data_IF_116667962159
#
_entry.id   IF_116667962159
#
_cell.length_a   1.000
_cell.length_b   1.000
_cell.length_c   1.000
_cell.angle_alpha   90.00
_cell.angle_beta   90.00
_cell.angle_gamma   90.00
#
_symmetry.space_group_name_H-M   'P 1'
#
loop_
_entity.id
_entity.type
_entity.pdbx_description
1 polymer ?
#
# COMPACT_ATOMS: atom_id res chain seq x y z
N UNK A 1 -79.84 -19.30 5.99
CA UNK A 1 -79.75 -20.87 5.30
C UNK A 1 -78.57 -21.22 5.43
N UNK A 2 -77.99 -22.20 6.13
CA UNK A 2 -76.83 -23.39 6.05
C UNK A 2 -75.44 -22.84 5.58
N UNK A 3 -74.49 -23.05 6.75
CA UNK A 3 -73.79 -23.73 7.05
C UNK A 3 -73.39 -24.89 5.65
N UNK A 4 -71.48 -24.96 6.15
CA UNK A 4 -70.84 -25.99 7.02
C UNK A 4 -69.21 -25.84 6.82
N UNK A 5 -68.41 -25.71 7.60
CA UNK A 5 -67.23 -26.71 8.21
C UNK A 5 -66.66 -27.30 7.75
N UNK A 6 -65.62 -26.96 7.80
CA UNK A 6 -63.76 -27.31 7.88
C UNK A 6 -63.37 -28.46 6.69
N UNK A 7 -62.32 -28.93 7.14
CA UNK A 7 -61.47 -28.51 8.20
C UNK A 7 -60.15 -28.24 7.93
N UNK A 8 -59.40 -28.22 8.91
CA UNK A 8 -57.48 -28.20 9.95
C UNK A 8 -57.20 -29.18 8.54
N UNK A 9 -56.23 -28.03 7.95
CA UNK A 9 -54.73 -28.72 7.63
C UNK A 9 -52.88 -27.88 8.47
N UNK A 10 -52.64 -28.98 9.48
CA UNK A 10 -51.54 -28.40 9.99
C UNK A 10 -50.70 -28.37 8.72
N UNK A 11 -49.73 -27.56 8.74
CA UNK A 11 -48.24 -27.39 8.02
C UNK A 11 -47.58 -26.42 8.96
N UNK A 12 -46.05 -27.63 9.24
CA UNK A 12 -45.26 -27.26 10.00
C UNK A 12 -44.65 -25.73 9.77
N UNK A 13 -44.23 -25.66 10.73
CA UNK A 13 -43.08 -24.75 11.11
C UNK A 13 -42.07 -25.66 10.49
N UNK A 14 -41.52 -24.68 9.21
CA UNK A 14 -39.87 -25.13 9.24
C UNK A 14 -39.32 -24.51 10.09
N UNK A 15 -38.38 -25.18 10.93
CA UNK A 15 -36.88 -24.63 11.72
C UNK A 15 -35.92 -24.25 10.74
N UNK A 16 -35.48 -22.41 10.50
CA UNK A 16 -34.77 -22.47 9.80
C UNK A 16 -33.52 -22.28 10.86
N UNK A 17 -32.45 -23.61 10.44
CA UNK A 17 -31.32 -23.71 11.35
C UNK A 17 -30.49 -22.80 11.50
N UNK A 18 -30.42 -22.28 12.98
CA UNK A 18 -29.10 -21.11 13.41
C UNK A 18 -28.04 -21.21 12.72
N UNK A 19 -27.60 -21.97 11.86
CA UNK A 19 -26.50 -22.05 11.32
C UNK A 19 -26.46 -20.67 9.95
N UNK A 20 -27.49 -20.23 9.48
CA UNK A 20 -27.33 -19.37 8.43
C UNK A 20 -27.16 -18.03 9.17
N UNK A 21 -28.19 -17.86 10.13
CA UNK A 21 -27.50 -16.27 10.41
C UNK A 21 -26.45 -16.13 11.35
N UNK A 22 -25.75 -17.69 12.07
CA UNK A 22 -24.41 -17.02 12.19
C UNK A 22 -23.12 -16.86 11.49
N UNK A 23 -23.38 -17.48 10.04
CA UNK A 23 -22.90 -17.38 8.56
C UNK A 23 -22.78 -16.24 8.45
N UNK A 24 -23.95 -15.45 8.33
CA UNK A 24 -24.42 -13.73 8.17
C UNK A 24 -23.56 -13.09 9.16
N UNK A 25 -24.11 -12.94 10.05
CA UNK A 25 -22.81 -12.52 11.48
C UNK A 25 -21.28 -12.50 11.34
N UNK A 26 -21.13 -13.34 10.75
CA UNK A 26 -19.37 -13.97 10.61
C UNK A 26 -19.06 -12.98 9.64
N UNK A 27 -19.32 -12.76 8.61
CA UNK A 27 -19.33 -12.28 7.65
C UNK A 27 -19.30 -10.50 7.99
N UNK A 28 -20.08 -10.58 8.24
CA UNK A 28 -20.18 -8.27 8.48
C UNK A 28 -19.30 -8.16 9.28
N UNK A 29 -18.49 -9.06 10.39
CA UNK A 29 -17.96 -8.92 11.70
C UNK A 29 -16.19 -8.42 10.89
N UNK A 30 -16.41 -9.39 9.56
CA UNK A 30 -14.88 -9.50 9.14
C UNK A 30 -14.33 -8.22 7.81
N UNK A 31 -15.29 -8.00 7.07
CA UNK A 31 -15.22 -6.89 5.89
C UNK A 31 -13.97 -5.61 6.32
N UNK A 32 -14.77 -5.22 7.54
CA UNK A 32 -13.48 -3.82 8.33
C UNK A 32 -12.18 -4.19 8.12
N UNK A 33 -11.82 -5.46 9.27
CA UNK A 33 -10.57 -6.06 9.16
C UNK A 33 -10.04 -6.27 7.84
N UNK A 34 -10.41 -6.54 6.84
CA UNK A 34 -10.49 -7.10 5.39
C UNK A 34 -9.82 -5.75 4.65
N UNK A 35 -10.67 -4.50 4.99
CA UNK A 35 -10.42 -3.53 4.28
C UNK A 35 -9.52 -2.57 4.64
N UNK A 36 -9.50 -2.52 5.86
CA UNK A 36 -7.84 -2.14 6.62
C UNK A 36 -6.75 -2.65 6.47
N UNK A 37 -7.00 -3.94 5.77
CA UNK A 37 -5.76 -4.87 5.43
C UNK A 37 -5.11 -4.21 4.07
N UNK A 38 -5.93 -3.93 2.95
CA UNK A 38 -5.61 -3.16 2.05
C UNK A 38 -5.26 -1.71 1.70
N UNK A 39 -5.61 -1.34 3.02
CA UNK A 39 -5.34 0.00 3.47
C UNK A 39 -3.94 0.77 4.04
N UNK A 40 -3.46 1.65 3.59
CA UNK A 40 -2.21 2.33 4.29
C UNK A 40 -1.97 2.19 5.60
N UNK A 41 -0.58 1.65 6.05
CA UNK A 41 -0.61 1.58 7.21
C UNK A 41 0.84 1.96 7.46
N UNK A 42 1.52 2.54 9.13
CA UNK A 42 2.55 2.81 9.21
C UNK A 42 3.29 0.98 9.99
N UNK A 43 4.44 1.46 9.45
CA UNK A 43 4.95 0.20 10.07
C UNK A 43 6.53 0.40 10.22
N UNK A 44 6.85 -0.47 10.87
CA UNK A 44 8.46 -0.16 11.76
C UNK A 44 9.47 -0.12 11.09
N UNK A 45 10.34 1.17 10.97
CA UNK A 45 11.28 0.74 10.00
C UNK A 45 12.27 -0.57 9.67
N UNK A 46 12.39 -0.87 11.01
CA UNK A 46 13.17 -2.36 11.48
C UNK A 46 12.63 -3.85 11.19
N UNK A 47 11.12 -3.42 10.48
CA UNK A 47 10.75 -5.12 10.47
C UNK A 47 10.95 -5.78 9.36
N UNK A 48 11.46 -5.24 7.80
CA UNK A 48 11.44 -5.61 6.78
C UNK A 48 12.36 -6.18 6.58
N UNK A 49 13.41 -5.59 6.45
CA UNK A 49 14.88 -6.39 6.37
C UNK A 49 15.26 -7.00 7.86
N UNK A 50 15.65 -6.76 8.58
CA UNK A 50 15.97 -7.23 10.07
C UNK A 50 14.70 -8.57 10.36
N UNK A 51 13.67 -8.06 10.08
CA UNK A 51 12.97 -9.33 10.99
C UNK A 51 13.03 -10.67 9.67
N UNK A 52 13.24 -10.48 8.09
CA UNK A 52 13.11 -11.17 7.45
C UNK A 52 14.80 -11.82 7.93
N UNK A 53 15.73 -11.04 8.10
CA UNK A 53 17.08 -11.77 8.62
C UNK A 53 16.84 -12.31 9.76
N UNK A 54 16.07 -12.55 10.78
CA UNK A 54 15.99 -12.95 12.06
C UNK A 54 15.11 -14.12 11.75
N UNK A 55 14.64 -14.08 10.57
CA UNK A 55 13.17 -15.60 10.23
C UNK A 55 14.27 -16.39 9.16
N UNK A 56 15.36 -15.97 9.00
CA UNK A 56 15.83 -16.85 7.74
C UNK A 56 17.28 -17.73 9.32
N UNK A 57 17.85 -16.55 10.03
CA UNK A 57 18.31 -16.85 11.34
C UNK A 57 17.59 -18.33 12.12
N UNK A 58 16.33 -18.26 12.08
CA UNK A 58 15.99 -18.81 13.28
C UNK A 58 15.68 -20.23 12.68
N UNK A 59 15.86 -20.40 10.96
CA UNK A 59 15.79 -21.61 10.46
C UNK A 59 17.18 -21.92 10.32
N UNK A 60 18.40 -21.93 11.20
CA UNK A 60 19.53 -22.57 11.43
C UNK A 60 20.99 -21.57 11.50
N UNK A 61 21.92 -21.54 11.68
CA UNK A 61 23.01 -20.92 11.44
C UNK A 61 23.55 -20.34 10.06
N UNK A 62 22.90 -19.12 9.58
CA UNK A 62 23.43 -18.76 8.20
C UNK A 62 24.64 -17.82 8.41
N UNK A 63 25.42 -17.62 7.08
CA UNK A 63 26.77 -17.20 6.80
C UNK A 63 26.27 -15.49 6.29
N UNK A 64 27.15 -14.88 6.69
CA UNK A 64 26.90 -13.33 6.09
C UNK A 64 26.74 -13.25 4.63
N UNK A 65 27.31 -13.48 3.59
CA UNK A 65 26.84 -13.47 2.37
C UNK A 65 25.84 -14.24 1.72
N UNK A 66 25.24 -14.92 2.57
CA UNK A 66 24.03 -15.53 1.92
C UNK A 66 23.18 -14.97 2.68
N UNK A 67 23.00 -14.88 4.04
CA UNK A 67 21.77 -13.97 4.77
C UNK A 67 21.58 -12.47 4.20
N UNK A 68 22.41 -12.05 3.45
CA UNK A 68 22.75 -10.45 2.52
C UNK A 68 22.12 -10.61 1.10
N UNK A 69 22.15 -11.62 0.65
CA UNK A 69 22.02 -12.33 -0.83
C UNK A 69 20.60 -12.87 -0.86
N UNK A 70 20.14 -13.38 0.70
CA UNK A 70 18.59 -13.64 0.69
C UNK A 70 17.67 -12.24 0.86
N UNK A 71 18.34 -11.54 2.15
CA UNK A 71 17.24 -10.51 2.84
C UNK A 71 17.47 -9.69 1.68
N UNK A 72 18.31 -9.33 0.73
CA UNK A 72 18.39 -7.73 0.28
C UNK A 72 18.25 -8.28 -1.96
N UNK A 73 17.83 -9.82 -1.70
CA UNK A 73 17.73 -10.05 -3.42
C UNK A 73 19.00 -10.17 -4.20
N UNK A 74 20.38 -9.61 -3.28
CA UNK A 74 21.29 -9.77 -4.20
C UNK A 74 22.50 -10.51 -4.81
N UNK A 75 23.24 -10.49 -5.49
CA UNK A 75 24.41 -11.66 -5.84
C UNK A 75 25.40 -11.26 -6.07
N UNK A 76 26.00 -12.35 -5.78
CA UNK A 76 27.54 -11.66 -5.71
C UNK A 76 28.12 -10.38 -4.78
N UNK A 77 27.54 -10.50 -4.04
CA UNK A 77 28.23 -9.62 -2.63
C UNK A 77 29.36 -10.03 -2.07
N UNK A 78 30.36 -9.20 -2.07
CA UNK A 78 32.19 -9.10 -1.47
C UNK A 78 31.53 -9.22 -0.18
N UNK A 79 32.23 -10.76 0.23
CA UNK A 79 32.49 -11.02 1.58
C UNK A 79 32.15 -9.76 2.75
N UNK A 80 33.16 -8.67 2.41
CA UNK A 80 33.61 -7.98 3.71
C UNK A 80 32.10 -6.67 3.38
N UNK A 81 31.59 -6.34 2.40
CA UNK A 81 30.73 -5.83 2.13
C UNK A 81 29.38 -6.52 2.75
N UNK A 82 28.96 -7.75 3.19
CA UNK A 82 28.05 -8.72 2.89
C UNK A 82 28.19 -8.73 4.78
N UNK A 83 29.85 -9.12 5.65
CA UNK A 83 29.76 -8.78 6.94
C UNK A 83 29.02 -7.55 7.34
N UNK A 84 29.60 -6.32 6.64
CA UNK A 84 29.35 -5.27 7.25
C UNK A 84 27.53 -5.00 7.18
N UNK A 85 26.97 -5.12 5.74
CA UNK A 85 25.49 -4.90 5.58
C UNK A 85 24.80 -6.15 7.21
N UNK A 86 24.87 -7.19 7.15
CA UNK A 86 24.44 -8.06 7.70
C UNK A 86 24.26 -7.71 9.42
N UNK A 87 25.97 -6.99 9.72
CA UNK A 87 25.64 -6.42 10.91
C UNK A 87 24.81 -5.08 11.09
N UNK A 88 25.14 -4.38 10.02
CA UNK A 88 23.67 -3.10 10.00
C UNK A 88 22.63 -3.99 10.23
N UNK A 89 22.11 -5.18 9.43
CA UNK A 89 21.05 -5.26 9.67
C UNK A 89 20.42 -6.30 11.14
N UNK A 90 21.11 -6.68 11.62
CA UNK A 90 21.29 -7.86 12.83
C UNK A 90 21.89 -7.16 14.30
N UNK A 91 22.88 -6.19 14.40
CA UNK A 91 24.05 -5.73 15.21
C UNK A 91 22.75 -4.59 16.01
N UNK A 92 22.11 -4.53 16.19
CA UNK A 92 20.98 -3.67 17.33
C UNK A 92 19.84 -4.90 17.92
N UNK A 93 20.00 -5.96 17.28
CA UNK A 93 19.12 -6.94 17.53
C UNK A 93 19.33 -7.69 18.85
N UNK A 94 18.58 -8.06 20.32
CA UNK A 94 18.78 -9.07 21.00
C UNK A 94 18.80 -10.08 20.79
N UNK A 95 17.88 -11.09 20.14
CA UNK A 95 17.69 -12.24 19.81
C UNK A 95 18.42 -12.53 18.75
N UNK A 96 19.45 -12.20 18.28
CA UNK A 96 20.22 -13.00 17.50
C UNK A 96 21.91 -12.58 17.74
N UNK A 97 22.98 -13.57 17.50
CA UNK A 97 24.19 -13.31 17.65
C UNK A 97 24.97 -13.64 16.53
N UNK A 98 26.36 -12.94 16.09
CA UNK A 98 27.14 -13.65 15.62
C UNK A 98 28.00 -14.87 16.25
N UNK A 99 28.44 -15.89 15.82
CA UNK A 99 28.90 -17.11 16.47
C UNK A 99 30.63 -16.77 16.06
N UNK A 100 31.88 -17.95 16.79
CA UNK A 100 32.58 -17.25 16.55
C UNK A 100 33.58 -18.17 15.50
N UNK A 101 32.09 -18.64 14.88
CA UNK A 101 32.45 -20.12 12.93
C UNK A 101 31.91 -18.50 11.99
N UNK A 102 31.66 -17.36 12.12
CA UNK A 102 31.50 -16.13 11.88
C UNK A 102 29.58 -15.96 11.53
N UNK A 103 29.31 -17.47 11.23
CA UNK A 103 27.42 -17.21 11.02
C UNK A 103 26.93 -17.01 12.16
N UNK A 104 25.84 -15.85 12.17
CA UNK A 104 24.87 -15.47 12.54
C UNK A 104 23.51 -16.60 13.10
N UNK A 105 23.17 -16.77 14.85
CA UNK A 105 22.52 -17.77 15.35
C UNK A 105 21.37 -16.65 15.86
N UNK A 106 20.32 -17.54 16.41
CA UNK A 106 19.40 -17.24 17.28
C UNK A 106 19.95 -17.02 18.78
N UNK A 107 20.18 -16.15 19.82
CA UNK A 107 20.17 -16.07 21.32
C UNK A 107 19.36 -17.03 21.56
N UNK A 108 19.53 -18.64 21.89
CA UNK A 108 18.42 -19.66 22.62
C UNK A 108 19.63 -19.79 23.83
N UNK A 109 19.87 -18.98 24.43
CA UNK A 109 19.99 -19.06 26.25
C UNK A 109 18.87 -19.31 26.70
N UNK A 110 18.35 -20.61 27.78
CA UNK A 110 17.50 -20.75 28.67
C UNK A 110 18.24 -19.54 29.76
N UNK A 111 17.11 -18.71 30.24
CA UNK A 111 17.13 -17.63 30.85
C UNK A 111 17.58 -18.76 32.34
N UNK A 112 19.08 -18.77 32.68
CA UNK A 112 18.87 -19.26 34.22
C UNK A 112 18.58 -18.12 35.44
N UNK A 113 17.18 -18.71 35.87
CA UNK A 113 16.75 -17.56 36.96
C UNK A 113 18.01 -17.16 38.39
N UNK A 114 18.61 -16.00 37.94
CA UNK A 114 19.31 -15.30 39.37
C UNK A 114 18.44 -15.57 40.32
N UNK A 115 18.85 -16.46 41.31
CA UNK A 115 18.43 -16.61 42.85
C UNK A 115 18.08 -15.08 43.47
N UNK A 116 16.81 -14.81 43.28
CA UNK A 116 16.77 -13.85 44.37
C UNK A 116 15.39 -14.00 44.89
N UNK A 117 15.44 -13.78 46.31
CA UNK A 117 14.66 -14.57 47.06
C UNK A 117 14.35 -12.80 47.97
N UNK A 118 12.87 -12.81 47.58
CA UNK A 118 11.93 -12.15 48.68
C UNK A 118 10.28 -11.88 48.32
N UNK A 119 9.74 -12.96 49.07
CA UNK A 119 8.58 -12.79 49.86
C UNK A 119 7.56 -11.47 49.07
N UNK A 120 6.69 -12.33 48.89
CA UNK A 120 4.78 -11.34 48.46
C UNK A 120 4.11 -10.69 49.12
N UNK A 121 3.18 -10.06 48.49
CA UNK A 121 1.77 -10.80 48.68
C UNK A 121 0.66 -10.97 47.73
N UNK A 122 0.14 -12.22 47.49
CA UNK A 122 -0.86 -12.40 46.18
C UNK A 122 -1.80 -11.84 46.93
N UNK A 123 -2.34 -11.15 45.66
CA UNK A 123 -4.47 -10.86 45.14
C UNK A 123 -4.22 -10.66 43.66
N UNK A 124 -5.28 -11.68 43.13
CA UNK A 124 -5.93 -11.52 41.85
C UNK A 124 -5.39 -12.71 40.78
N UNK A 125 -5.69 -13.39 40.38
CA UNK A 125 -5.77 -14.27 38.97
C UNK A 125 -6.22 -13.65 38.04
N UNK A 126 -5.54 -12.73 36.92
CA UNK A 126 -6.12 -12.72 36.31
C UNK A 126 -7.11 -13.91 35.46
N UNK A 127 -8.33 -13.56 34.73
CA UNK A 127 -9.09 -14.50 33.89
C UNK A 127 -8.10 -14.88 32.47
N UNK A 128 -8.47 -15.96 32.17
CA UNK A 128 -7.84 -16.33 31.48
C UNK A 128 -7.66 -15.39 29.69
N UNK A 129 -6.94 -14.42 29.60
CA UNK A 129 -7.00 -13.89 28.16
C UNK A 129 -7.38 -14.83 27.13
N UNK A 130 -8.20 -15.15 26.42
CA UNK A 130 -8.84 -16.01 24.97
C UNK A 130 -7.41 -15.17 24.20
N UNK A 131 -6.36 -15.61 23.57
CA UNK A 131 -5.63 -15.72 22.89
C UNK A 131 -6.61 -15.41 21.55
N UNK A 132 -7.42 -14.33 21.02
CA UNK A 132 -7.88 -14.18 19.94
C UNK A 132 -7.16 -14.83 18.84
N UNK A 133 -7.33 -15.91 18.33
CA UNK A 133 -6.72 -16.22 16.95
C UNK A 133 -7.43 -15.51 16.17
N UNK A 134 -6.40 -14.33 15.85
CA UNK A 134 -6.40 -13.16 14.44
C UNK A 134 -6.60 -14.60 13.27
N UNK A 135 -8.10 -14.50 12.21
CA UNK A 135 -8.43 -14.92 11.31
C UNK A 135 -7.57 -14.65 9.84
N UNK A 136 -6.48 -15.48 9.64
CA UNK A 136 -5.42 -15.38 9.03
C UNK A 136 -6.33 -15.06 7.50
N UNK A 137 -5.52 -13.77 7.90
CA UNK A 137 -6.58 -13.24 5.88
C UNK A 137 -6.29 -13.81 4.64
N UNK A 138 -6.95 -14.75 4.42
CA UNK A 138 -6.91 -15.51 3.24
C UNK A 138 -6.67 -14.28 2.28
N UNK A 139 -5.73 -14.42 1.17
CA UNK A 139 -5.97 -13.74 -0.08
C UNK A 139 -6.88 -13.98 -1.13
N UNK A 140 -7.80 -14.48 -1.10
CA UNK A 140 -9.24 -15.17 -1.33
C UNK A 140 -10.37 -13.99 -0.93
N UNK A 141 -10.26 -14.12 0.31
CA UNK A 141 -11.33 -12.86 1.01
C UNK A 141 -11.40 -11.68 0.95
N UNK A 142 -9.42 -11.39 0.67
CA UNK A 142 -9.59 -9.77 0.38
C UNK A 142 -9.69 -9.74 -1.05
N UNK A 143 -9.85 -10.81 -1.75
CA UNK A 143 -9.77 -10.63 -3.26
C UNK A 143 -11.55 -10.52 -3.98
N UNK A 144 -12.43 -11.24 -3.06
CA UNK A 144 -13.68 -11.00 -3.23
C UNK A 144 -14.43 -10.08 -2.63
N UNK A 145 -13.80 -8.78 -2.02
CA UNK A 145 -14.01 -7.56 -1.54
C UNK A 145 -14.87 -6.84 -2.68
N UNK A 146 -15.80 -6.35 -2.45
CA UNK A 146 -16.95 -5.84 -3.39
C UNK A 146 -15.89 -3.93 -3.14
N UNK A 147 -16.22 -3.50 -4.26
CA UNK A 147 -14.81 -2.00 -4.93
C UNK A 147 -16.12 -1.01 -4.19
N UNK A 148 -17.10 -1.03 -3.58
CA UNK A 148 -18.47 -0.40 -3.25
C UNK A 148 -17.99 -0.25 -1.31
N UNK A 149 -17.57 -1.59 -1.23
CA UNK A 149 -16.90 -1.46 0.25
C UNK A 149 -15.58 -0.63 0.65
N UNK A 150 -14.80 -0.66 -0.35
CA UNK A 150 -13.56 -0.23 -0.55
C UNK A 150 -13.49 2.06 0.15
N UNK A 151 -12.36 1.72 0.88
CA UNK A 151 -11.73 3.27 0.98
C UNK A 151 -10.57 3.88 0.13
N UNK A 152 -10.99 4.66 -0.34
CA UNK A 152 -9.54 5.61 -0.85
C UNK A 152 -9.83 6.72 -0.78
N UNK A 153 -7.75 6.79 -0.67
CA UNK A 153 -7.23 8.15 -0.32
C UNK A 153 -6.88 8.58 -1.48
N UNK A 154 -7.17 9.49 -2.79
CA UNK A 154 -6.61 10.01 -3.23
C UNK A 154 -5.43 11.43 -2.91
N UNK A 155 -4.50 10.83 -3.68
CA UNK A 155 -3.21 11.91 -2.94
C UNK A 155 -2.94 12.32 -4.42
N UNK A 156 -2.46 13.57 -4.25
CA UNK A 156 -1.69 14.47 -4.93
C UNK A 156 -0.22 14.96 -4.57
N UNK A 157 0.75 15.55 -4.69
CA UNK A 157 1.67 15.94 -4.17
C UNK A 157 2.60 17.14 -5.44
N UNK A 158 2.73 18.56 -4.58
CA UNK A 158 4.07 19.20 -5.36
C UNK A 158 4.98 18.87 -4.53
N UNK A 159 5.92 19.07 -5.69
CA UNK A 159 7.53 18.75 -5.15
C UNK A 159 8.63 20.09 -5.89
N UNK A 160 9.74 19.40 -4.89
CA UNK A 160 10.79 20.61 -5.37
C UNK A 160 11.52 20.11 -6.92
N UNK A 161 11.37 18.60 -6.81
CA UNK A 161 11.37 17.95 -8.27
C UNK A 161 11.20 16.49 -8.38
N UNK A 162 11.73 15.79 -8.79
CA UNK A 162 11.52 14.35 -9.00
C UNK A 162 11.96 13.03 -8.03
N UNK A 163 13.04 13.27 -7.66
CA UNK A 163 13.54 12.48 -6.61
C UNK A 163 13.86 13.02 -5.30
N UNK A 164 13.18 12.15 -4.59
CA UNK A 164 13.16 12.17 -3.26
C UNK A 164 14.16 11.57 -2.36
N UNK A 165 14.97 10.46 -2.85
CA UNK A 165 16.51 10.11 -2.06
C UNK A 165 17.21 10.78 -2.70
N UNK A 166 16.99 11.81 -3.51
CA UNK A 166 18.14 13.07 -3.94
C UNK A 166 18.12 14.35 -3.34
N UNK A 167 17.06 14.58 -2.50
CA UNK A 167 16.80 15.54 -1.60
C UNK A 167 15.88 16.69 -2.08
N UNK A 168 14.92 16.26 -3.27
CA UNK A 168 13.83 17.06 -3.27
C UNK A 168 12.54 16.15 -2.54
N UNK A 169 11.39 17.18 -1.87
CA UNK A 169 10.91 17.54 -0.94
C UNK A 169 9.57 17.80 -1.41
N UNK A 170 8.11 17.25 -0.32
CA UNK A 170 7.35 18.11 -0.88
C UNK A 170 6.86 19.67 -0.46
N UNK A 171 6.13 20.82 -1.45
CA UNK A 171 5.63 21.90 -1.12
C UNK A 171 4.36 21.72 -0.90
N UNK A 172 3.34 21.13 -1.35
CA UNK A 172 2.31 20.87 -1.30
C UNK A 172 1.63 19.36 -1.24
N UNK A 173 0.70 18.91 -0.61
CA UNK A 173 0.11 17.88 0.10
C UNK A 173 -1.45 18.08 -0.23
N UNK A 174 -2.30 17.07 -1.12
CA UNK A 174 -3.54 16.82 -0.55
C UNK A 174 -4.07 15.73 -0.84
N UNK A 175 -5.26 15.08 0.12
CA UNK A 175 -5.56 14.05 -0.13
C UNK A 175 -7.25 14.05 0.31
N UNK A 176 -7.64 13.63 -0.90
CA UNK A 176 -9.54 13.43 -0.56
C UNK A 176 -9.78 11.78 -0.88
N UNK A 177 -10.31 11.78 0.21
CA UNK A 177 -11.12 10.56 0.71
C UNK A 177 -12.24 10.31 -0.25
N UNK A 178 -12.40 9.00 -0.41
CA UNK A 178 -13.54 8.79 -1.58
C UNK A 178 -14.04 7.43 -0.34
N UNK A 179 -15.29 7.28 -0.12
CA UNK A 179 -15.98 5.99 -0.54
C UNK A 179 -17.29 6.25 -0.45
N UNK A 180 -17.78 4.90 -1.18
CA UNK A 180 -19.42 4.42 -1.71
C UNK A 180 -19.46 5.85 -2.88
N UNK A 181 -18.63 5.46 -3.80
CA UNK A 181 -18.57 6.47 -4.82
C UNK A 181 -18.63 8.29 -4.45
N UNK A 182 -18.49 8.49 -3.64
CA UNK A 182 -18.34 9.83 -2.82
C UNK A 182 -17.08 10.50 -2.25
N UNK A 183 -17.15 12.10 -2.37
CA UNK A 183 -16.00 12.37 -1.68
C UNK A 183 -16.64 13.14 -0.24
N UNK A 184 -15.53 12.21 0.57
CA UNK A 184 -16.11 12.51 2.03
C UNK A 184 -15.05 13.52 2.68
N UNK A 185 -13.98 13.46 2.58
CA UNK A 185 -13.02 14.38 2.90
C UNK A 185 -12.08 15.18 2.35
N UNK A 186 -11.53 16.26 2.44
CA UNK A 186 -10.37 16.98 1.65
C UNK A 186 -9.28 17.62 2.41
N UNK A 187 -8.28 17.46 2.57
CA UNK A 187 -7.23 17.86 3.37
C UNK A 187 -6.45 18.38 2.07
N UNK A 188 -5.64 19.18 2.55
CA UNK A 188 -4.78 20.06 1.47
C UNK A 188 -3.53 21.19 2.73
N UNK A 189 -2.96 21.01 2.12
CA UNK A 189 -1.75 21.55 3.15
C UNK A 189 -0.47 21.96 2.34
N UNK A 190 -0.01 23.34 2.05
CA UNK A 190 1.35 23.89 1.85
C UNK A 190 2.82 23.23 3.12
N UNK A 191 3.63 22.83 2.43
CA UNK A 191 4.43 22.26 3.38
C UNK A 191 5.78 23.08 3.24
N UNK A 192 6.52 23.17 4.25
CA UNK A 192 8.01 23.82 4.22
C UNK A 192 8.20 23.10 3.92
N UNK A 193 9.30 23.21 2.14
CA UNK A 193 10.35 21.51 1.96
C UNK A 193 11.55 21.80 2.76
N UNK A 194 12.31 22.79 3.80
CA UNK A 194 13.26 23.15 4.12
C UNK A 194 14.68 22.97 3.16
N UNK A 195 14.45 23.43 1.77
CA UNK A 195 15.47 23.76 0.34
C UNK A 195 14.58 24.46 -0.04
N UNK A 196 15.43 24.88 -1.16
CA UNK A 196 15.00 25.81 -2.56
C UNK A 196 14.35 25.43 -3.43
N UNK A 197 12.85 25.80 -3.81
CA UNK A 197 12.09 25.47 -4.75
C UNK A 197 12.97 26.18 -6.28
N UNK A 198 12.86 25.46 -7.02
CA UNK A 198 13.74 25.18 -8.18
C UNK A 198 12.52 26.22 -8.84
N UNK A 199 13.09 27.66 -9.93
CA UNK A 199 12.50 28.55 -10.29
C UNK A 199 11.39 27.97 -11.58
N UNK A 200 11.94 26.77 -12.59
CA UNK A 200 11.09 26.09 -13.64
C UNK A 200 9.75 25.50 -12.59
N UNK A 201 10.11 25.04 -10.89
CA UNK A 201 9.07 24.32 -10.17
C UNK A 201 7.88 25.16 -9.76
N UNK A 202 8.35 26.41 -9.34
CA UNK A 202 7.50 27.91 -9.42
C UNK A 202 6.80 28.49 -10.38
N UNK A 203 7.38 28.12 -11.70
CA UNK A 203 6.45 28.60 -13.02
C UNK A 203 5.46 27.33 -13.04
N UNK A 204 5.66 26.53 -12.48
CA UNK A 204 4.91 24.78 -13.19
C UNK A 204 3.71 25.09 -12.10
N UNK A 205 3.92 24.82 -10.80
CA UNK A 205 2.77 24.92 -9.74
C UNK A 205 2.88 26.18 -8.78
N UNK A 206 2.76 27.53 -9.11
CA UNK A 206 3.05 28.61 -8.53
C UNK A 206 3.17 28.79 -7.20
N UNK A 207 4.08 27.81 -6.64
CA UNK A 207 4.44 27.81 -5.22
C UNK A 207 5.24 28.32 -4.93
N UNK A 208 5.94 29.66 -3.87
CA UNK A 208 6.63 30.27 -4.36
C UNK A 208 7.17 30.24 -2.68
N UNK A 209 9.23 30.22 -2.75
CA UNK A 209 9.52 30.25 -1.51
C UNK A 209 8.31 31.27 0.14
N UNK A 210 8.24 31.89 -0.65
CA UNK A 210 7.64 32.85 0.50
C UNK A 210 6.01 32.22 1.55
N UNK A 211 5.58 31.40 0.02
CA UNK A 211 4.17 31.30 0.57
C UNK A 211 4.28 29.56 1.28
N UNK A 212 5.91 29.52 1.06
CA UNK A 212 6.01 27.77 2.34
C UNK A 212 6.92 28.23 3.30
N UNK A 213 7.68 29.42 3.64
CA UNK A 213 8.83 29.59 4.37
C UNK A 213 7.87 29.62 5.76
N UNK A 214 6.72 29.61 6.30
CA UNK A 214 6.11 29.86 7.43
C UNK A 214 4.93 28.67 7.63
N UNK A 215 4.73 27.78 6.95
CA UNK A 215 4.16 26.76 6.91
C UNK A 215 5.06 25.75 7.40
N UNK A 216 4.27 24.52 8.06
CA UNK A 216 4.54 23.58 8.64
C UNK A 216 5.67 22.47 8.13
N UNK A 217 6.72 22.00 8.39
CA UNK A 217 7.73 20.94 7.42
C UNK A 217 6.87 19.45 7.44
N UNK A 218 6.89 18.92 6.70
CA UNK A 218 6.68 17.79 6.70
C UNK A 218 6.56 17.04 7.92
N UNK A 219 8.22 16.82 8.48
CA UNK A 219 7.97 15.75 9.81
C UNK A 219 7.21 16.32 11.00
N UNK A 220 6.44 17.58 11.16
CA UNK A 220 5.42 18.14 12.01
C UNK A 220 3.76 17.61 11.63
N UNK A 221 3.99 17.22 10.15
CA UNK A 221 2.29 16.76 9.76
C UNK A 221 2.61 14.86 9.38
N UNK A 222 3.49 14.56 9.98
CA UNK A 222 3.62 13.40 8.85
C UNK A 222 2.30 12.07 9.41
N UNK A 223 2.43 12.36 10.78
CA UNK A 223 1.42 11.32 11.59
C UNK A 223 -0.01 11.68 11.19
N UNK A 224 -0.41 12.88 11.10
CA UNK A 224 -1.57 13.36 10.55
C UNK A 224 -2.01 13.09 8.92
N UNK A 225 -0.63 13.04 8.53
CA UNK A 225 -0.82 12.67 6.81
C UNK A 225 -1.06 10.84 6.54
N UNK A 226 -0.16 10.09 7.77
CA UNK A 226 -0.26 8.58 7.91
C UNK A 226 -1.93 8.38 8.30
N UNK A 227 -2.49 8.56 8.86
CA UNK A 227 -3.66 8.56 10.04
C UNK A 227 -4.67 8.95 8.67
N UNK A 228 -4.52 10.09 8.32
CA UNK A 228 -5.30 9.98 6.75
C UNK A 228 -5.64 9.19 5.90
N UNK A 229 -4.66 8.45 5.76
CA UNK A 229 -3.93 7.77 4.77
C UNK A 229 -4.82 5.80 5.35
N UNK A 230 -4.21 5.44 6.59
CA UNK A 230 -4.56 4.81 7.27
C UNK A 230 -5.93 4.24 7.09
N UNK A 231 -6.03 2.44 6.46
CA UNK A 231 -7.00 2.17 5.96
C UNK A 231 -7.46 2.31 4.42
N UNK A 232 -7.04 3.29 4.04
CA UNK A 232 -7.21 3.45 2.43
C UNK A 232 -6.50 2.94 1.44
N UNK A 233 -7.07 2.98 -0.04
CA UNK A 233 -6.18 2.37 -0.71
C UNK A 233 -5.77 3.25 -1.40
N UNK A 234 -4.42 3.83 -1.23
CA UNK A 234 -3.62 5.40 -1.82
C UNK A 234 -3.80 5.29 -3.18
N UNK A 235 -4.24 6.26 -3.72
CA UNK A 235 -4.76 6.34 -5.39
C UNK A 235 -3.97 7.71 -6.08
N UNK A 236 -3.30 7.54 -6.52
CA UNK A 236 -2.93 8.79 -7.55
C UNK A 236 -2.81 9.07 -8.99
N UNK A 237 -2.88 9.88 -9.81
CA UNK A 237 -2.61 9.93 -11.14
C UNK A 237 -1.50 9.96 -11.95
N UNK A 238 -0.64 8.69 -11.82
CA UNK A 238 0.66 8.19 -11.54
C UNK A 238 1.38 8.19 -10.33
N UNK A 239 0.62 7.30 -9.66
CA UNK A 239 0.65 6.88 -8.18
C UNK A 239 2.00 6.41 -7.97
N UNK A 240 2.93 5.81 -7.98
CA UNK A 240 4.53 5.76 -8.04
C UNK A 240 4.91 6.89 -7.60
N UNK A 241 5.06 7.98 -8.26
CA UNK A 241 5.33 9.21 -7.75
C UNK A 241 5.27 9.94 -6.89
N UNK A 242 4.10 9.98 -6.61
CA UNK A 242 3.37 10.49 -5.27
C UNK A 242 3.35 9.50 -4.00
N UNK A 243 3.23 8.06 -4.02
CA UNK A 243 3.79 6.99 -3.20
C UNK A 243 4.85 6.96 -3.07
N UNK A 244 6.33 7.21 -3.73
CA UNK A 244 7.91 7.58 -3.38
C UNK A 244 8.02 8.89 -2.42
N UNK A 245 7.11 9.71 -2.96
CA UNK A 245 7.37 11.23 -2.02
C UNK A 245 6.72 11.10 -0.84
N UNK A 246 5.76 10.56 -0.53
CA UNK A 246 4.83 10.21 0.72
C UNK A 246 5.53 9.56 1.55
N UNK A 247 5.69 8.20 0.84
CA UNK A 247 6.41 7.32 1.96
C UNK A 247 8.06 7.47 2.26
N UNK A 248 8.68 8.71 1.75
CA UNK A 248 9.92 8.78 2.09
C UNK A 248 9.47 10.36 2.58
N UNK A 249 8.85 10.86 3.05
CA UNK A 249 8.69 11.99 3.92
C UNK A 249 7.81 11.47 5.13
N UNK A 250 7.20 10.21 5.10
CA UNK A 250 6.78 9.74 6.42
C UNK A 250 7.97 9.00 6.98
N UNK A 251 8.41 8.26 6.35
CA UNK A 251 9.60 7.77 6.85
C UNK A 251 10.72 8.52 7.61
N UNK A 252 11.14 9.71 6.98
CA UNK A 252 11.80 10.80 7.72
C UNK A 252 11.38 11.37 8.83
N UNK A 253 9.83 11.99 8.88
CA UNK A 253 8.84 12.30 9.73
C UNK A 253 8.94 11.60 11.07
N UNK A 254 8.64 10.23 11.06
CA UNK A 254 7.79 9.30 12.08
C UNK A 254 9.37 8.28 12.36
N UNK A 255 10.59 7.90 11.31
CA UNK A 255 11.03 6.28 11.32
C UNK A 255 10.39 5.65 11.34
N UNK A 256 8.97 5.68 10.57
CA UNK A 256 8.40 4.57 10.05
C UNK A 256 8.34 4.34 8.52
N UNK A 257 7.68 2.88 8.37
CA UNK A 257 7.66 2.76 6.63
C UNK A 257 6.24 2.61 6.47
N UNK A 258 5.61 3.31 5.24
CA UNK A 258 4.19 3.74 5.38
C UNK A 258 4.40 2.68 4.11
N UNK A 259 3.53 1.79 4.19
CA UNK A 259 3.00 0.22 3.69
C UNK A 259 1.37 0.32 3.21
N UNK A 260 1.22 -0.60 1.95
CA UNK A 260 -0.04 -0.66 1.30
C UNK A 260 -0.37 -0.95 0.45
N UNK A 261 -1.65 -1.03 -0.20
CA UNK A 261 -2.49 -1.36 -2.00
C UNK A 261 -1.75 0.27 -2.27
N UNK A 262 -1.91 0.34 -3.52
CA UNK A 262 -1.93 1.86 -4.22
C UNK A 262 -2.36 1.31 -5.50
N UNK A 263 -3.17 2.09 -6.38
CA UNK A 263 -4.19 2.25 -7.11
C UNK A 263 -3.68 3.37 -8.27
N UNK A 264 -3.09 3.23 -9.53
CA UNK A 264 -2.97 4.07 -10.19
C UNK A 264 -3.83 4.13 -11.23
N UNK A 265 -4.55 5.67 -11.09
CA UNK A 265 -5.91 5.97 -12.39
C UNK A 265 -4.96 6.10 -13.83
N UNK A 266 -3.84 6.26 -13.83
CA UNK A 266 -3.34 6.39 -15.26
C UNK A 266 -3.32 5.19 -15.64
N UNK A 267 -3.04 3.86 -14.82
CA UNK A 267 -2.69 2.44 -15.10
C UNK A 267 -4.09 1.72 -15.43
N UNK A 268 -5.15 2.21 -14.70
CA UNK A 268 -6.70 1.86 -14.88
C UNK A 268 -7.53 3.04 -16.04
N UNK A 269 -7.15 4.07 -16.53
CA UNK A 269 -7.20 4.25 -17.48
C UNK A 269 -7.14 3.63 -19.05
N UNK A 270 -5.76 3.41 -19.15
CA UNK A 270 -5.42 2.45 -20.23
C UNK A 270 -6.20 1.41 -20.37
N UNK A 271 -6.63 0.84 -19.44
CA UNK A 271 -7.59 -0.40 -19.31
C UNK A 271 -9.03 0.17 -19.60
N UNK A 272 -9.66 0.56 -19.14
CA UNK A 272 -10.89 1.66 -19.38
C UNK A 272 -11.01 2.20 -20.62
N UNK A 273 -10.40 3.05 -21.21
CA UNK A 273 -10.66 3.97 -22.12
C UNK A 273 -9.16 3.94 -23.00
N UNK A 274 -8.50 2.09 -23.71
CA UNK A 274 -8.07 2.01 -23.91
C UNK A 274 -7.87 2.57 -25.64
N UNK A 275 -8.77 3.83 -25.98
CA UNK A 275 -9.29 3.99 -27.52
C UNK A 275 -8.65 5.54 -26.96
N UNK A 276 -8.26 5.97 -25.48
CA UNK A 276 -8.11 7.24 -25.44
C UNK A 276 -6.30 7.32 -25.90
N UNK A 277 -6.22 8.33 -26.64
CA UNK A 277 -4.29 8.18 -27.08
C UNK A 277 -3.29 9.03 -26.03
N UNK A 278 -4.09 9.87 -24.93
CA UNK A 278 -3.37 10.60 -24.04
C UNK A 278 -3.89 9.85 -22.64
N UNK A 279 -3.70 9.96 -21.61
CA UNK A 279 -4.00 9.35 -19.90
C UNK A 279 -2.91 10.42 -19.38
N UNK A 280 -2.81 11.71 -19.12
CA UNK A 280 -2.65 12.62 -18.41
C UNK A 280 -3.41 13.10 -17.73
N UNK A 281 -4.01 13.72 -16.60
CA UNK A 281 -4.87 14.19 -15.74
C UNK A 281 -5.83 14.88 -17.28
N UNK A 282 -5.41 15.92 -17.57
CA UNK A 282 -6.45 16.68 -18.39
C UNK A 282 -6.94 16.28 -19.37
N UNK A 283 -6.39 15.25 -20.07
CA UNK A 283 -7.06 14.60 -21.22
C UNK A 283 -8.22 13.21 -20.81
N UNK A 284 -7.87 12.50 -19.26
CA UNK A 284 -9.09 12.09 -18.46
C UNK A 284 -10.10 12.75 -18.48
N UNK A 285 -10.08 13.61 -17.36
CA UNK A 285 -10.72 14.78 -17.01
C UNK A 285 -11.52 15.32 -18.35
N UNK A 286 -10.95 15.58 -19.41
CA UNK A 286 -12.23 16.11 -20.35
C UNK A 286 -13.05 15.04 -21.03
N UNK A 287 -12.23 13.51 -21.11
CA UNK A 287 -13.67 12.39 -21.65
C UNK A 287 -14.70 12.29 -20.60
N UNK A 288 -14.27 12.42 -19.11
CA UNK A 288 -15.65 12.18 -18.60
C UNK A 288 -15.83 13.78 -18.09
N UNK A 289 -15.44 15.10 -18.79
CA UNK A 289 -16.26 16.55 -18.03
C UNK A 289 -16.32 16.60 -16.84
N UNK A 290 -14.61 16.24 -16.48
CA UNK A 290 -14.30 16.65 -15.36
C UNK A 290 -13.70 18.00 -15.47
N UNK A 291 -14.14 19.22 -14.96
CA UNK A 291 -13.84 20.54 -14.79
C UNK A 291 -12.47 20.79 -13.99
N UNK A 292 -11.29 21.15 -14.30
CA UNK A 292 -10.29 21.45 -13.47
C UNK A 292 -10.04 23.01 -13.60
N UNK A 293 -10.73 23.91 -12.79
CA UNK A 293 -9.97 25.12 -13.18
C UNK A 293 -8.78 25.56 -13.44
N UNK A 294 -8.87 26.62 -14.40
CA UNK A 294 -7.39 26.94 -14.74
C UNK A 294 -6.24 27.67 -13.56
N UNK A 295 -6.89 28.31 -12.80
CA UNK A 295 -6.19 28.67 -10.96
C UNK A 295 -6.18 27.60 -10.34
N UNK A 296 -6.73 26.95 -10.14
CA UNK A 296 -5.86 25.72 -9.18
C UNK A 296 -5.54 24.28 -10.09
N UNK A 297 -5.28 24.14 -11.39
CA UNK A 297 -4.13 23.09 -12.01
C UNK A 297 -3.14 23.54 -11.91
N UNK A 298 -2.83 22.65 -11.40
CA UNK A 298 -1.20 22.10 -10.76
C UNK A 298 -1.22 23.04 -9.42
N UNK A 299 -1.93 22.58 -8.73
CA UNK A 299 -2.39 22.36 -7.20
C UNK A 299 -2.44 21.31 -6.54
N UNK A 300 -1.78 20.75 -5.45
CA UNK A 300 -2.52 19.39 -5.11
C UNK A 300 -4.18 19.48 -4.74
N UNK A 301 -4.39 19.75 -4.11
CA UNK A 301 -6.11 20.02 -4.07
C UNK A 301 -7.19 19.97 -5.27
N UNK A 302 -6.55 21.04 -6.36
CA UNK A 302 -7.38 20.69 -7.61
C UNK A 302 -7.23 19.39 -8.63
N UNK A 303 -5.94 19.02 -8.56
CA UNK A 303 -5.44 18.05 -9.35
C UNK A 303 -5.86 16.67 -8.38
N UNK A 304 -5.89 16.75 -7.21
CA UNK A 304 -6.53 15.32 -6.14
C UNK A 304 -7.86 15.51 -6.71
N UNK A 305 -8.69 16.55 -6.37
CA UNK A 305 -10.21 16.80 -6.65
C UNK A 305 -10.74 15.94 -7.95
N UNK A 306 -9.92 16.29 -8.93
CA UNK A 306 -10.01 15.94 -9.91
C UNK A 306 -10.11 14.53 -10.52
N UNK A 307 -8.63 14.09 -9.86
CA UNK A 307 -8.64 12.90 -9.80
C UNK A 307 -9.38 11.58 -9.01
N UNK A 308 -10.32 12.34 -7.89
CA UNK A 308 -10.98 11.63 -7.02
C UNK A 308 -12.38 11.20 -8.05
N UNK A 309 -12.62 12.59 -8.59
CA UNK A 309 -13.83 12.40 -10.00
C UNK A 309 -13.36 11.48 -11.24
N UNK A 310 -12.42 11.55 -11.48
CA UNK A 310 -11.87 10.58 -12.56
C UNK A 310 -11.68 8.89 -11.79
N UNK A 311 -11.65 8.91 -10.40
CA UNK A 311 -11.78 7.41 -9.86
C UNK A 311 -12.60 6.93 -9.70
N UNK A 312 -13.89 7.71 -9.78
CA UNK A 312 -15.39 7.23 -9.49
C UNK A 312 -16.40 6.71 -11.08
N UNK A 313 -15.85 7.81 -11.87
CA UNK A 313 -16.04 7.32 -13.10
C UNK A 313 -15.31 5.96 -14.02
N UNK A 314 -14.08 6.15 -13.53
CA UNK A 314 -13.24 4.98 -13.85
C UNK A 314 -13.88 3.28 -13.34
N UNK A 315 -13.72 3.51 -11.62
CA UNK A 315 -14.56 2.59 -11.07
C UNK A 315 -16.06 2.10 -11.72
N UNK A 316 -16.71 2.95 -11.67
CA UNK A 316 -18.11 2.92 -12.78
C UNK A 316 -18.40 2.07 -14.24
N UNK A 317 -17.52 2.45 -14.87
CA UNK A 317 -17.05 2.01 -16.47
C UNK A 317 -16.12 0.35 -16.20
N UNK A 318 -15.79 0.39 -15.29
CA UNK A 318 -15.17 -1.10 -14.34
C UNK A 318 -16.21 -1.85 -14.33
N UNK A 319 -17.01 -1.32 -13.06
CA UNK A 319 -18.17 -2.15 -13.34
C UNK A 319 -19.17 -2.46 -14.16
N UNK A 320 -19.35 -1.79 -15.00
CA UNK A 320 -20.17 -1.78 -16.32
C UNK A 320 -19.36 -2.81 -17.02
N UNK A 321 -18.50 -3.27 -16.86
CA UNK A 321 -17.70 -4.72 -17.15
C UNK A 321 -17.90 -5.62 -16.49
N UNK A 322 -18.38 -5.24 -15.32
CA UNK A 322 -18.71 -7.42 -14.44
C UNK A 322 -17.50 -7.13 -13.46
N UNK A 323 -16.44 -5.50 -13.44
CA UNK A 323 -15.57 -6.02 -12.99
C UNK A 323 -16.12 -4.76 -11.33
N UNK A 324 -16.71 -5.66 -10.51
CA UNK A 324 -17.07 -5.28 -8.92
C UNK A 324 -16.23 -5.31 -8.06
N UNK A 325 -15.74 -6.61 -7.81
CA UNK A 325 -14.76 -7.20 -6.69
C UNK A 325 -12.80 -6.50 -6.57
N UNK A 326 -12.32 -6.31 -5.87
CA UNK A 326 -11.15 -6.19 -5.66
C UNK A 326 -10.13 -6.52 -6.62
N UNK A 327 -10.29 -8.03 -6.39
CA UNK A 327 -9.92 -9.26 -6.86
C UNK A 327 -9.81 -8.84 -8.57
N UNK A 328 -10.97 -8.80 -9.15
CA UNK A 328 -11.08 -8.85 -10.30
C UNK A 328 -10.46 -7.23 -10.73
N UNK A 329 -10.60 -6.05 -10.02
CA UNK A 329 -10.05 -4.96 -10.21
C UNK A 329 -8.33 -5.30 -10.36
N UNK A 330 -7.89 -5.86 -9.63
CA UNK A 330 -6.83 -5.76 -9.24
C UNK A 330 -5.73 -6.48 -10.18
N UNK A 331 -6.27 -7.88 -11.09
CA UNK A 331 -6.22 -9.15 -12.00
C UNK A 331 -6.27 -7.71 -13.35
N UNK A 332 -7.53 -6.80 -13.60
CA UNK A 332 -7.84 -6.33 -14.59
C UNK A 332 -6.75 -5.32 -14.98
N UNK A 333 -5.99 -4.62 -13.75
CA UNK A 333 -4.86 -3.87 -13.92
C UNK A 333 -3.51 -4.16 -14.43
N UNK A 334 -3.59 -5.76 -13.85
CA UNK A 334 -2.47 -6.51 -14.18
C UNK A 334 -2.11 -7.42 -15.98
N UNK A 335 -3.06 -7.59 -16.08
CA UNK A 335 -3.64 -8.56 -17.41
C UNK A 335 -2.32 -7.42 -18.40
N UNK A 336 -1.09 -7.79 -19.03
CA UNK A 336 -0.46 -7.05 -20.19
C UNK A 336 -1.57 -6.81 -21.11
N UNK A 337 -1.63 -5.48 -22.05
CA UNK A 337 -1.97 -5.07 -22.72
C UNK A 337 -1.88 -5.93 -24.23
N UNK A 338 -2.68 -6.16 -24.66
CA UNK A 338 -3.06 -6.73 -26.04
C UNK A 338 -1.50 -6.23 -27.23
N UNK A 339 -1.58 -4.61 -26.83
CA UNK A 339 -0.80 -4.14 -27.45
C UNK A 339 1.13 -4.31 -27.04
N UNK A 340 1.35 -4.52 -25.71
CA UNK A 340 2.44 -4.79 -25.18
C UNK A 340 2.47 -6.14 -25.73
N UNK A 341 1.65 -7.36 -25.79
CA UNK A 341 2.15 -8.44 -26.21
C UNK A 341 2.97 -7.95 -27.30
N UNK A 342 2.21 -7.50 -28.35
CA UNK A 342 2.63 -7.39 -29.53
C UNK A 342 4.04 -6.97 -29.74
N UNK A 343 4.91 -5.62 -28.85
CA UNK A 343 6.10 -5.15 -28.83
C UNK A 343 6.68 -6.53 -28.30
N UNK A 344 6.46 -7.54 -27.78
CA UNK A 344 7.79 -8.26 -26.77
C UNK A 344 7.26 -9.37 -27.94
N UNK A 345 7.28 -9.20 -28.94
CA UNK A 345 7.80 -10.83 -30.15
C UNK A 345 9.49 -10.25 -30.39
N UNK A 346 9.75 -11.70 -29.97
CA UNK A 346 11.51 -11.53 -29.93
C UNK A 346 11.75 -11.79 -31.33
N UNK A 347 12.98 -10.26 -30.99
CA UNK A 347 13.75 -9.93 -32.24
C UNK A 347 14.44 -11.28 -32.58
N UNK A 348 13.73 -11.51 -33.42
CA UNK A 348 14.91 -13.19 -34.27
C UNK A 348 16.46 -12.94 -34.40
N UNK A 349 17.53 -13.31 -33.99
CA UNK A 349 19.25 -13.24 -34.26
C UNK A 349 19.13 -13.00 -35.88
N UNK A 350 20.19 -12.28 -36.38
CA UNK A 350 20.17 -11.72 -37.77
C UNK A 350 20.87 -12.58 -37.84
N UNK A 351 20.68 -13.67 -39.10
CA UNK A 351 21.90 -14.97 -39.15
C UNK A 351 23.28 -14.57 -39.71
N UNK A 352 24.07 -15.33 -39.09
CA UNK A 352 25.57 -14.79 -39.09
C UNK A 352 25.98 -14.74 -40.62
N UNK A 353 26.46 -14.21 -41.51
CA UNK A 353 27.18 -14.13 -42.29
C UNK A 353 28.46 -14.59 -42.68
N UNK A 354 28.73 -16.35 -42.87
CA UNK A 354 29.69 -16.92 -42.99
C UNK A 354 30.64 -15.72 -44.11
N UNK A 355 31.52 -15.22 -43.61
CA UNK A 355 33.13 -15.51 -44.03
C UNK A 355 33.66 -15.98 -44.87
N UNK A 356 33.32 -16.93 -45.60
CA UNK A 356 34.03 -17.75 -46.28
C UNK A 356 33.86 -17.61 -47.91
N UNK A 357 34.54 -16.21 -48.53
CA UNK A 357 34.80 -16.61 -49.80
C UNK A 357 35.83 -15.60 -50.31
N UNK A 358 37.31 -15.49 -50.33
CA UNK A 358 37.92 -14.80 -51.02
C UNK A 358 39.04 -15.33 -51.35
N UNK A 359 39.48 -16.16 -51.90
CA UNK A 359 41.10 -16.27 -52.51
C UNK A 359 41.79 -15.09 -53.39
#
# INVERSE_FOLDING_TARGET
MHERAGPSGRAGARYVQDADVRFCLAHSMNSDSLIASLGARLKPAESSLSDAAVALVSRGPIASPELVAEVCQAIGVRRALAESLARAILGHRPDVRQGPDGRWRTTNEPVTPARARREAPALLSPAPAMAALSPTLTHDAVAALPISSLRFAVVDVETTGGRPGHGDRITEIAIVRVHDGQIVDVYETLVNPECMIPPMITQITRITSDMVRNKPVFATIAHDVADRLAGHIFVAHNASFDWRFVSHEVYRGTGQMLDGTTLCTVRLARKVLPQLPRRNLDAVAMHYAVEIPADVRHRAAGDAIATAKILIALLRDAAGRDITTWGALDAFQKKASVAAKRRAKPVLPSPVRDASDGA
#
